data_IF_710112177342
#
_entry.id   IF_710112177342
#
_cell.length_a   1.000
_cell.length_b   1.000
_cell.length_c   1.000
_cell.angle_alpha   90.00
_cell.angle_beta   90.00
_cell.angle_gamma   90.00
#
_symmetry.space_group_name_H-M   'P 1'
#
loop_
_entity.id
_entity.type
_entity.pdbx_description
1 polymer ?
#
# COMPACT_ATOMS: atom_id res chain seq x y z
N UNK A 1 -13.71 -11.72 -12.63
CA UNK A 1 -12.46 -11.42 -13.81
C UNK A 1 -12.72 -10.02 -13.69
N UNK A 2 -11.69 -9.07 -13.69
CA UNK A 2 -11.62 -7.52 -13.68
C UNK A 2 -11.75 -6.61 -14.51
N UNK A 3 -11.26 -7.84 -15.53
CA UNK A 3 -11.81 -6.99 -17.27
C UNK A 3 -12.23 -8.21 -18.28
N UNK A 4 -12.71 -8.12 -18.74
CA UNK A 4 -13.41 -9.02 -20.07
C UNK A 4 -13.46 -8.08 -21.56
N UNK A 5 -12.72 -8.17 -22.40
CA UNK A 5 -12.94 -7.70 -23.91
C UNK A 5 -13.53 -8.82 -24.55
N UNK A 6 -14.51 -8.59 -25.27
CA UNK A 6 -16.00 -9.68 -25.86
C UNK A 6 -15.60 -9.15 -27.27
N UNK A 7 -16.26 -9.53 -28.58
CA UNK A 7 -16.89 -9.07 -29.48
C UNK A 7 -17.73 -10.52 -30.77
N UNK A 8 -18.60 -10.86 -29.72
CA UNK A 8 -19.04 -12.38 -30.59
C UNK A 8 -20.19 -11.57 -31.34
N UNK A 9 -19.96 -12.25 -32.84
CA UNK A 9 -21.06 -12.32 -33.76
C UNK A 9 -21.45 -13.35 -34.43
N UNK A 10 -20.14 -14.90 -34.00
CA UNK A 10 -19.91 -16.14 -34.51
C UNK A 10 -19.04 -15.69 -36.13
N UNK A 11 -18.50 -14.78 -36.69
CA UNK A 11 -17.40 -14.55 -37.43
C UNK A 11 -16.63 -14.96 -37.37
N UNK A 12 -15.98 -15.06 -36.49
CA UNK A 12 -14.53 -15.10 -35.66
C UNK A 12 -13.30 -14.41 -36.33
N UNK A 13 -14.13 -13.24 -36.25
CA UNK A 13 -13.56 -11.79 -37.17
C UNK A 13 -13.25 -10.48 -36.23
N UNK A 14 -11.86 -9.86 -35.87
CA UNK A 14 -12.01 -8.76 -34.74
C UNK A 14 -13.11 -7.92 -34.51
N UNK A 15 -13.56 -7.50 -33.43
CA UNK A 15 -14.65 -6.25 -33.72
C UNK A 15 -14.92 -5.76 -32.30
N UNK A 16 -14.06 -5.84 -31.39
CA UNK A 16 -13.67 -4.88 -30.11
C UNK A 16 -12.34 -4.45 -30.44
N UNK A 17 -11.59 -3.34 -30.23
CA UNK A 17 -10.53 -3.00 -30.39
C UNK A 17 -10.12 -1.76 -29.37
N UNK A 18 -10.07 -1.92 -27.94
CA UNK A 18 -9.86 -1.19 -26.80
C UNK A 18 -8.17 -0.96 -27.47
N UNK A 19 -7.71 0.31 -26.78
CA UNK A 19 -6.65 0.98 -26.65
C UNK A 19 -6.30 1.19 -24.77
N UNK A 20 -5.21 0.44 -24.44
CA UNK A 20 -5.41 0.60 -22.86
C UNK A 20 -3.82 1.02 -22.39
N UNK A 21 -3.50 2.01 -22.15
CA UNK A 21 -2.33 2.08 -21.51
C UNK A 21 -2.23 2.72 -20.11
N UNK A 22 -1.17 2.48 -19.18
CA UNK A 22 -1.31 2.78 -18.06
C UNK A 22 -1.71 2.02 -17.18
N UNK A 23 -2.26 1.19 -16.91
CA UNK A 23 -3.74 0.49 -16.39
C UNK A 23 -3.27 -0.45 -15.19
N UNK A 24 -3.77 -0.70 -14.52
CA UNK A 24 -3.26 -1.78 -12.83
C UNK A 24 -4.50 -2.35 -12.64
N UNK A 25 -4.27 -3.73 -13.22
CA UNK A 25 -5.78 -4.92 -13.22
C UNK A 25 -5.09 -5.38 -11.16
N UNK A 26 -6.66 -5.36 -10.71
CA UNK A 26 -6.24 -5.91 -9.66
C UNK A 26 -7.19 -7.19 -9.22
N UNK A 27 -6.54 -8.29 -9.66
CA UNK A 27 -7.57 -9.88 -9.15
C UNK A 27 -7.27 -9.77 -7.48
N UNK A 28 -8.32 -10.88 -7.36
CA UNK A 28 -8.67 -11.94 -6.19
C UNK A 28 -7.50 -13.16 -6.20
N UNK A 29 -6.73 -13.59 -5.42
CA UNK A 29 -5.85 -15.06 -5.37
C UNK A 29 -6.51 -16.07 -4.78
N UNK A 30 -7.86 -15.99 -4.27
CA UNK A 30 -9.05 -17.39 -3.44
C UNK A 30 -9.90 -17.49 -4.98
N UNK A 31 -9.87 -17.52 -5.99
CA UNK A 31 -10.15 -18.51 -7.15
C UNK A 31 -11.61 -18.85 -7.51
N UNK A 32 -12.48 -17.96 -6.43
CA UNK A 32 -13.92 -18.43 -7.18
C UNK A 32 -14.73 -17.77 -8.31
N UNK A 33 -14.59 -18.40 -9.51
CA UNK A 33 -15.25 -18.50 -10.52
C UNK A 33 -16.75 -18.72 -9.98
N UNK A 34 -17.61 -17.81 -9.15
CA UNK A 34 -19.09 -17.51 -9.13
C UNK A 34 -19.56 -16.46 -10.20
N UNK A 35 -18.97 -16.35 -11.51
CA UNK A 35 -19.58 -15.56 -12.05
C UNK A 35 -20.86 -15.46 -12.14
N UNK A 36 -21.66 -14.33 -12.40
CA UNK A 36 -23.35 -14.11 -12.74
C UNK A 36 -23.22 -14.84 -14.16
N UNK A 37 -22.24 -15.15 -14.73
CA UNK A 37 -22.18 -15.20 -16.72
C UNK A 37 -22.46 -16.73 -16.69
N UNK A 38 -23.09 -17.43 -17.30
CA UNK A 38 -22.96 -18.98 -17.13
C UNK A 38 -21.53 -20.12 -17.99
N UNK A 39 -21.00 -19.10 -19.05
CA UNK A 39 -19.78 -18.78 -19.72
C UNK A 39 -18.64 -19.24 -18.99
N UNK A 40 -18.55 -18.57 -17.68
CA UNK A 40 -17.20 -18.00 -17.63
C UNK A 40 -16.77 -19.11 -16.47
N UNK A 41 -16.60 -20.25 -17.46
CA UNK A 41 -15.84 -21.35 -16.53
C UNK A 41 -14.68 -21.52 -16.16
N UNK A 42 -13.66 -20.82 -15.83
CA UNK A 42 -12.48 -20.21 -15.84
C UNK A 42 -12.16 -19.15 -14.90
N UNK A 43 -11.32 -19.17 -14.31
CA UNK A 43 -10.74 -17.76 -13.33
C UNK A 43 -9.51 -17.54 -14.40
N UNK A 44 -9.76 -16.20 -14.61
CA UNK A 44 -8.57 -14.61 -15.25
C UNK A 44 -8.88 -13.44 -14.35
N UNK A 45 -7.94 -13.18 -14.38
CA UNK A 45 -7.79 -11.30 -14.16
C UNK A 45 -8.26 -10.31 -15.05
N UNK A 46 -8.01 -10.80 -16.46
CA UNK A 46 -8.18 -10.29 -18.10
C UNK A 46 -9.00 -11.22 -18.68
N UNK A 47 -10.11 -11.29 -19.19
CA UNK A 47 -10.61 -12.05 -20.39
C UNK A 47 -10.27 -11.42 -21.90
N UNK A 48 -9.81 -12.16 -22.55
CA UNK A 48 -9.84 -11.54 -23.74
C UNK A 48 -10.22 -12.65 -24.75
N UNK A 49 -11.26 -12.62 -25.32
CA UNK A 49 -12.29 -13.57 -26.16
C UNK A 49 -12.82 -13.61 -27.47
N UNK A 50 -13.60 -14.26 -28.18
CA UNK A 50 -13.78 -14.07 -29.69
C UNK A 50 -13.63 -12.62 -30.09
N UNK A 51 -12.92 -12.48 -31.46
CA UNK A 51 -13.15 -10.96 -31.93
C UNK A 51 -12.18 -9.67 -31.06
N UNK A 52 -11.52 -10.32 -30.15
CA UNK A 52 -10.72 -9.20 -29.50
C UNK A 52 -9.44 -8.75 -29.70
N UNK A 53 -9.39 -7.22 -30.52
CA UNK A 53 -8.17 -6.79 -30.93
C UNK A 53 -7.68 -5.83 -29.89
N UNK A 54 -6.70 -4.91 -30.18
CA UNK A 54 -6.02 -3.82 -29.72
C UNK A 54 -5.09 -3.38 -29.04
N UNK A 55 -4.59 -2.64 -28.28
CA UNK A 55 -3.14 -2.14 -28.43
C UNK A 55 -3.49 -2.37 -26.55
N UNK A 56 -2.39 -2.82 -26.06
CA UNK A 56 -2.06 -3.34 -24.23
C UNK A 56 -0.79 -3.19 -23.79
N UNK A 57 -0.73 -1.88 -23.94
CA UNK A 57 0.91 -1.72 -23.18
C UNK A 57 0.91 -1.06 -21.76
N UNK A 58 1.65 -0.67 -20.66
CA UNK A 58 2.46 -0.29 -19.86
C UNK A 58 1.18 -0.92 -18.27
N UNK A 59 0.69 -2.22 -18.91
CA UNK A 59 -0.49 -3.13 -18.00
C UNK A 59 0.12 -3.65 -17.01
N UNK A 60 -0.13 -3.12 -15.36
CA UNK A 60 0.19 -3.94 -14.29
C UNK A 60 -1.13 -5.13 -13.92
N UNK A 61 -0.99 -6.19 -14.00
CA UNK A 61 -1.57 -7.60 -13.42
C UNK A 61 -1.14 -7.74 -11.73
N UNK A 62 -2.13 -7.94 -10.95
CA UNK A 62 -2.10 -8.44 -9.80
C UNK A 62 -2.78 -9.15 -8.97
N UNK A 63 -2.33 -9.50 -8.24
CA UNK A 63 -3.41 -10.75 -7.35
C UNK A 63 -4.21 -11.66 -8.01
N UNK A 64 -3.15 -12.32 -8.79
CA UNK A 64 -3.70 -13.22 -9.92
C UNK A 64 -3.52 -14.67 -9.38
N UNK A 65 -5.22 -15.45 -9.08
CA UNK A 65 -4.95 -16.61 -8.13
C UNK A 65 -4.81 -17.98 -9.28
N UNK A 66 -5.31 -18.09 -10.60
CA UNK A 66 -5.10 -18.64 -11.23
C UNK A 66 -4.11 -18.25 -12.86
N UNK A 67 -4.97 -17.45 -13.62
CA UNK A 67 -4.34 -16.74 -14.94
C UNK A 67 -4.46 -15.52 -14.85
N UNK A 68 -3.49 -14.73 -15.31
CA UNK A 68 -3.48 -12.88 -15.57
C UNK A 68 -4.35 -12.77 -16.46
N UNK A 69 -4.20 -13.51 -17.36
CA UNK A 69 -4.85 -12.80 -19.05
C UNK A 69 -5.06 -14.71 -19.03
N UNK A 70 -6.78 -14.60 -19.26
CA UNK A 70 -6.75 -15.66 -20.28
C UNK A 70 -7.31 -15.53 -21.34
N UNK A 71 -6.58 -15.94 -22.60
CA UNK A 71 -6.99 -16.01 -24.24
C UNK A 71 -8.38 -17.25 -24.38
N UNK A 72 -9.71 -16.88 -24.34
CA UNK A 72 -10.58 -17.70 -25.04
C UNK A 72 -11.07 -17.39 -26.24
N UNK A 73 -12.21 -18.71 -26.86
CA UNK A 73 -12.56 -18.51 -28.00
C UNK A 73 -11.65 -17.46 -29.13
N UNK A 74 -10.34 -18.19 -29.44
CA UNK A 74 -9.85 -17.79 -30.37
C UNK A 74 -10.19 -17.78 -31.66
N UNK A 75 -10.18 -16.49 -32.34
CA UNK A 75 -10.70 -16.39 -34.01
C UNK A 75 -9.34 -16.82 -35.02
N UNK A 76 -9.32 -15.35 -35.99
CA UNK A 76 -8.27 -15.05 -36.84
C UNK A 76 -7.67 -14.03 -36.50
N UNK A 77 -7.70 -13.49 -35.16
CA UNK A 77 -6.58 -12.57 -34.98
C UNK A 77 -5.45 -13.09 -34.49
N UNK A 78 -4.13 -12.13 -34.84
CA UNK A 78 -2.78 -11.93 -34.53
C UNK A 78 -2.40 -11.27 -33.54
N UNK A 79 -2.06 -12.39 -32.67
CA UNK A 79 -1.88 -11.79 -31.28
C UNK A 79 -0.24 -11.60 -31.13
N UNK A 80 0.24 -10.30 -31.29
CA UNK A 80 1.89 -10.05 -31.28
C UNK A 80 2.23 -9.18 -30.24
N UNK A 81 3.42 -9.23 -29.92
CA UNK A 81 4.09 -8.61 -28.96
C UNK A 81 5.17 -7.49 -30.30
N UNK A 82 5.36 -7.71 -31.50
CA UNK A 82 6.14 -6.87 -32.13
C UNK A 82 4.97 -5.72 -32.48
N UNK A 83 5.75 -4.28 -32.42
CA UNK A 83 5.09 -2.90 -32.84
C UNK A 83 4.80 -2.71 -34.30
N UNK A 84 6.16 -3.92 -35.20
CA UNK A 84 5.74 -3.90 -36.50
C UNK A 84 4.59 -4.26 -37.08
N UNK A 85 3.62 -5.03 -36.39
CA UNK A 85 2.32 -5.92 -36.91
C UNK A 85 1.33 -4.93 -36.54
N UNK A 86 1.72 -4.20 -35.88
CA UNK A 86 0.60 -2.97 -35.44
C UNK A 86 -0.14 -2.21 -36.66
N UNK A 87 -0.25 -2.77 -37.20
CA UNK A 87 -0.82 -1.79 -38.44
C UNK A 87 -2.29 -2.27 -39.00
N UNK A 88 -3.77 -1.11 -39.13
CA UNK A 88 -5.01 -1.51 -39.21
C UNK A 88 -5.52 -1.17 -37.59
N UNK A 89 -6.40 -2.43 -37.89
CA UNK A 89 -6.96 -2.66 -36.72
C UNK A 89 -7.27 -4.57 -36.65
N UNK A 90 -6.67 -5.33 -37.10
CA UNK A 90 -6.58 -6.55 -37.43
C UNK A 90 -5.40 -7.39 -36.67
N UNK A 91 -4.97 -6.94 -35.37
CA UNK A 91 -4.33 -7.41 -34.46
C UNK A 91 -4.73 -7.08 -32.49
N UNK A 92 -4.24 -7.83 -32.41
CA UNK A 92 -3.91 -7.94 -30.51
C UNK A 92 -2.57 -7.74 -30.15
N UNK A 93 -2.14 -6.50 -29.67
CA UNK A 93 -0.72 -6.41 -29.40
C UNK A 93 -1.02 -6.45 -27.91
N UNK A 94 0.15 -7.11 -27.67
CA UNK A 94 0.58 -6.78 -26.12
C UNK A 94 1.94 -6.80 -25.79
N UNK A 95 2.16 -5.40 -25.02
CA UNK A 95 3.24 -4.89 -24.77
C UNK A 95 4.28 -5.53 -24.04
N UNK A 96 5.49 -6.73 -24.24
CA UNK A 96 6.62 -7.01 -23.78
C UNK A 96 6.87 -6.10 -22.02
N UNK A 97 6.64 -5.01 -22.25
CA UNK A 97 6.41 -4.04 -21.30
C UNK A 97 5.74 -4.39 -19.82
N UNK A 98 4.60 -5.03 -20.24
CA UNK A 98 3.61 -5.50 -19.34
C UNK A 98 4.07 -6.12 -18.54
N UNK A 99 3.28 -6.20 -16.74
CA UNK A 99 3.69 -7.10 -15.79
C UNK A 99 2.60 -7.41 -15.65
N UNK A 100 2.62 -9.35 -15.25
CA UNK A 100 1.97 -10.02 -14.71
C UNK A 100 2.73 -10.37 -13.69
N UNK A 101 2.46 -10.18 -12.25
CA UNK A 101 2.56 -10.85 -11.15
C UNK A 101 1.97 -12.19 -10.49
N UNK A 102 2.28 -13.19 -11.42
CA UNK A 102 1.76 -14.61 -11.30
C UNK A 102 2.56 -15.45 -10.41
N UNK A 103 2.24 -16.09 -9.10
CA UNK A 103 2.88 -16.67 -8.03
C UNK A 103 2.17 -18.15 -8.55
N UNK A 104 3.64 -18.94 -8.38
CA UNK A 104 3.05 -20.71 -9.01
C UNK A 104 1.84 -21.28 -7.70
N UNK A 105 0.98 -21.84 -8.34
CA UNK A 105 0.40 -22.11 -9.61
C UNK A 105 0.24 -21.37 -10.24
N UNK A 106 -0.37 -20.19 -10.45
CA UNK A 106 -0.86 -19.33 -11.14
C UNK A 106 0.10 -19.08 -12.44
N UNK A 107 -0.42 -18.99 -13.31
CA UNK A 107 -0.05 -18.54 -14.62
C UNK A 107 -0.33 -16.91 -15.28
N UNK A 108 0.69 -16.58 -16.04
CA UNK A 108 0.56 -15.35 -16.59
C UNK A 108 -0.54 -15.24 -17.58
N UNK A 109 -0.58 -16.23 -18.74
CA UNK A 109 -1.59 -16.32 -19.75
C UNK A 109 -2.00 -17.70 -19.26
N UNK A 110 -3.37 -18.07 -19.52
CA UNK A 110 -3.89 -19.26 -19.39
C UNK A 110 -4.86 -19.11 -20.91
N UNK A 111 -4.83 -20.47 -22.01
CA UNK A 111 -5.57 -20.79 -22.68
C UNK A 111 -6.26 -21.34 -23.20
N UNK A 112 -7.84 -21.95 -23.55
CA UNK A 112 -8.82 -22.45 -23.90
C UNK A 112 -8.35 -23.35 -24.60
N UNK A 113 -9.11 -24.77 -25.31
CA UNK A 113 -8.83 -25.47 -26.10
C UNK A 113 -8.60 -24.87 -27.98
N UNK A 114 -9.38 -23.74 -28.09
CA UNK A 114 -9.83 -22.86 -29.04
C UNK A 114 -8.37 -21.74 -29.58
N UNK A 115 -8.02 -21.10 -28.54
CA UNK A 115 -6.34 -20.58 -28.21
C UNK A 115 -5.11 -21.11 -28.12
N UNK A 116 -5.32 -22.67 -27.94
CA UNK A 116 -4.09 -23.63 -27.95
C UNK A 116 -2.86 -23.42 -29.12
N UNK A 117 -3.48 -22.92 -30.28
CA UNK A 117 -2.78 -23.59 -31.17
C UNK A 117 -2.03 -21.35 -31.03
N UNK A 118 -2.29 -20.46 -30.93
CA UNK A 118 -2.25 -19.34 -30.96
C UNK A 118 -0.52 -19.14 -29.84
N UNK A 119 0.26 -18.36 -30.36
CA UNK A 119 1.58 -17.75 -30.15
C UNK A 119 1.31 -17.90 -28.52
N UNK A 120 2.48 -18.10 -27.44
CA UNK A 120 2.44 -17.57 -25.96
C UNK A 120 3.14 -16.46 -26.58
N UNK A 121 2.76 -15.00 -25.70
CA UNK A 121 2.90 -13.90 -25.40
C UNK A 121 3.73 -13.72 -24.02
N UNK A 122 5.05 -13.62 -23.40
CA UNK A 122 5.40 -13.35 -22.21
C UNK A 122 4.88 -12.12 -21.72
N UNK A 123 4.76 -11.95 -20.62
CA UNK A 123 4.98 -10.46 -19.75
C UNK A 123 5.73 -10.33 -18.45
N UNK A 124 6.73 -9.08 -17.89
CA UNK A 124 7.55 -9.50 -16.88
C UNK A 124 6.78 -10.08 -15.66
N UNK A 125 6.91 -11.48 -14.99
CA UNK A 125 6.98 -11.88 -14.01
C UNK A 125 7.62 -11.50 -13.12
N UNK A 126 7.44 -9.98 -12.09
CA UNK A 126 8.29 -9.31 -11.06
C UNK A 126 7.12 -8.81 -10.26
N UNK A 127 7.85 -9.19 -9.02
CA UNK A 127 6.79 -8.58 -7.56
C UNK A 127 7.08 -6.97 -8.05
N UNK A 128 5.68 -6.02 -8.55
CA UNK A 128 5.65 -4.73 -8.98
C UNK A 128 6.03 -3.62 -7.23
N UNK A 129 6.14 -4.63 -5.88
CA UNK A 129 6.64 -3.68 -4.72
C UNK A 129 5.80 -2.59 -4.71
N UNK A 130 4.50 -2.73 -4.48
CA UNK A 130 3.35 -1.91 -4.26
C UNK A 130 3.22 -1.51 -2.77
N UNK A 131 2.98 -0.17 -2.02
CA UNK A 131 3.16 0.12 -0.64
C UNK A 131 2.21 -1.01 0.64
N UNK A 132 1.02 -0.75 -0.31
CA UNK A 132 0.15 -1.27 0.57
C UNK A 132 -1.47 -1.45 -0.31
N UNK A 133 -1.15 -3.45 -0.57
CA UNK A 133 -2.48 -3.71 -1.33
C UNK A 133 -2.76 -5.37 -0.34
N UNK A 134 -3.88 -5.34 -0.61
CA UNK A 134 -4.53 -6.58 0.36
C UNK A 134 -4.41 -7.68 -0.94
N UNK A 135 -3.93 -9.30 -0.91
CA UNK A 135 -3.89 -10.17 -1.75
C UNK A 135 -5.16 -10.54 -2.39
N UNK A 136 -6.22 -9.98 -1.51
CA UNK A 136 -7.42 -10.88 -1.38
C UNK A 136 -8.41 -9.73 -1.86
N UNK A 137 -9.10 -8.78 -2.93
CA UNK A 137 -9.47 -7.51 -2.61
C UNK A 137 -10.79 -7.64 -2.44
N UNK A 138 -11.34 -7.03 -0.78
CA UNK A 138 -13.11 -7.21 -0.72
C UNK A 138 -13.46 -6.05 -0.36
N UNK A 139 -14.75 -5.80 -0.49
CA UNK A 139 -15.54 -4.34 0.01
C UNK A 139 -15.33 -4.32 1.35
N UNK A 140 -14.51 -5.13 2.09
CA UNK A 140 -14.42 -4.69 3.73
C UNK A 140 -12.85 -4.71 3.90
N UNK A 141 -11.78 -4.64 3.27
CA UNK A 141 -10.65 -4.00 3.30
C UNK A 141 -11.01 -3.00 3.75
N UNK A 142 -9.70 -2.55 5.09
CA UNK A 142 -10.28 -1.22 5.42
C UNK A 142 -9.00 -0.05 4.25
N UNK A 143 -7.89 -0.49 4.17
CA UNK A 143 -7.17 0.55 3.69
C UNK A 143 -6.23 0.03 2.38
N UNK A 144 -5.92 0.59 1.10
CA UNK A 144 -4.80 0.51 -0.10
C UNK A 144 -4.07 1.49 -0.33
N UNK A 145 -3.06 1.10 -0.37
CA UNK A 145 -1.95 2.00 -1.39
C UNK A 145 -1.61 1.48 -2.58
N UNK A 146 -2.54 1.59 -3.88
CA UNK A 146 -1.39 0.83 -4.79
C UNK A 146 -0.16 1.10 -5.56
N UNK A 147 0.54 2.51 -4.93
CA UNK A 147 1.89 3.14 -5.74
C UNK A 147 2.63 2.32 -5.60
N UNK A 148 3.86 1.97 -6.60
CA UNK A 148 5.08 1.51 -6.50
C UNK A 148 5.81 2.04 -5.44
N UNK A 149 6.43 1.44 -4.48
CA UNK A 149 8.07 1.66 -3.89
C UNK A 149 9.01 2.09 -4.77
N UNK A 150 9.72 2.99 -4.00
CA UNK A 150 10.98 3.39 -4.51
C UNK A 150 11.91 2.08 -4.61
N UNK A 151 12.49 1.68 -5.72
CA UNK A 151 12.90 0.72 -6.32
C UNK A 151 12.48 -0.52 -7.39
N UNK A 152 10.52 -0.16 -6.80
CA UNK A 152 9.96 -0.64 -7.96
C UNK A 152 10.64 -1.28 -9.47
N UNK A 153 10.49 -2.49 -9.98
CA UNK A 153 10.41 -2.61 -11.34
C UNK A 153 9.48 -1.84 -12.08
N UNK A 154 8.33 -1.42 -11.75
CA UNK A 154 7.16 -0.46 -12.37
C UNK A 154 7.88 0.73 -12.55
N UNK A 155 8.64 1.65 -11.96
CA UNK A 155 9.23 2.65 -12.16
C UNK A 155 10.19 2.97 -13.66
N UNK A 156 10.29 2.12 -14.19
CA UNK A 156 10.80 2.03 -15.18
C UNK A 156 10.52 1.35 -16.58
N UNK A 157 10.87 1.64 -17.68
CA UNK A 157 10.55 0.77 -18.95
C UNK A 157 9.26 0.34 -19.10
N UNK A 158 8.38 1.58 -19.22
CA UNK A 158 7.44 2.13 -19.63
C UNK A 158 7.49 2.32 -21.58
N UNK A 159 6.42 1.87 -22.20
CA UNK A 159 6.18 1.78 -23.27
C UNK A 159 5.67 3.31 -23.65
N UNK A 160 6.28 4.00 -24.98
CA UNK A 160 5.53 5.30 -25.26
C UNK A 160 3.90 4.67 -25.96
N UNK A 161 3.05 5.86 -26.14
CA UNK A 161 1.90 5.58 -26.84
C UNK A 161 2.18 5.62 -28.69
N UNK A 162 1.79 5.09 -29.43
CA UNK A 162 1.82 5.00 -30.56
C UNK A 162 1.79 6.56 -31.01
N UNK A 163 2.81 6.39 -32.56
CA UNK A 163 3.05 7.94 -32.67
C UNK A 163 2.16 8.51 -33.07
N UNK A 164 1.90 9.71 -32.61
CA UNK A 164 1.17 10.83 -33.29
C UNK A 164 -0.11 10.81 -31.85
N UNK A 165 -0.45 9.87 -31.41
CA UNK A 165 -1.05 9.83 -30.42
C UNK A 165 -1.27 10.67 -29.14
N UNK A 166 -2.15 11.90 -28.85
CA UNK A 166 -2.02 12.88 -28.14
C UNK A 166 -3.56 12.20 -26.97
N UNK A 167 -3.79 11.53 -26.76
CA UNK A 167 -4.75 10.98 -25.86
C UNK A 167 -3.80 10.38 -24.25
N UNK A 168 -2.59 9.52 -24.91
CA UNK A 168 -2.42 8.93 -23.55
C UNK A 168 -1.12 9.69 -23.67
N UNK A 169 -1.07 10.11 -21.83
CA UNK A 169 -0.21 10.90 -21.45
C UNK A 169 1.83 9.53 -21.59
N UNK A 170 2.58 10.22 -21.76
CA UNK A 170 4.08 9.64 -22.07
C UNK A 170 4.52 9.45 -20.57
N UNK A 171 4.53 8.58 -19.91
CA UNK A 171 5.14 8.12 -18.94
C UNK A 171 6.67 7.50 -18.60
N UNK A 172 7.09 7.23 -17.70
CA UNK A 172 8.47 6.64 -17.41
C UNK A 172 8.40 5.19 -16.15
N UNK A 173 6.95 5.18 -15.92
CA UNK A 173 6.41 3.97 -15.24
C UNK A 173 5.46 3.03 -16.07
N UNK A 174 5.08 2.14 -15.52
CA UNK A 174 4.17 0.62 -15.67
C UNK A 174 2.75 0.94 -14.84
N UNK A 175 2.00 0.89 -15.25
CA UNK A 175 0.69 0.82 -14.41
C UNK A 175 0.14 2.16 -14.24
N UNK A 176 -0.89 2.23 -13.54
CA UNK A 176 -1.87 3.68 -13.23
C UNK A 176 -0.84 4.14 -12.25
N UNK A 177 0.09 3.90 -11.30
CA UNK A 177 0.66 5.08 -10.20
C UNK A 177 1.88 4.78 -10.90
N UNK A 178 2.52 6.73 -9.97
CA UNK A 178 4.00 6.74 -10.26
C UNK A 178 4.84 6.99 -9.01
N UNK A 179 4.34 6.12 -8.34
CA UNK A 179 4.80 6.24 -7.15
C UNK A 179 4.78 7.81 -6.10
N UNK A 180 4.46 8.45 -6.82
CA UNK A 180 4.89 9.59 -6.07
C UNK A 180 3.28 10.63 -6.17
N UNK A 181 2.22 9.88 -7.04
CA UNK A 181 1.24 10.80 -7.08
C UNK A 181 -0.22 9.42 -6.69
N UNK A 182 -1.00 9.95 -5.94
CA UNK A 182 -2.10 8.80 -5.78
C UNK A 182 -3.34 9.53 -6.05
N UNK A 183 -3.72 9.13 -7.44
CA UNK A 183 -4.71 10.23 -8.11
C UNK A 183 -5.85 9.74 -8.22
N UNK A 184 -6.39 8.22 -7.32
CA UNK A 184 -7.41 8.10 -6.63
C UNK A 184 -8.01 9.03 -5.96
N UNK A 185 -7.61 9.77 -4.61
CA UNK A 185 -7.43 10.93 -4.01
C UNK A 185 -8.58 11.97 -4.67
N UNK A 186 -9.80 12.09 -4.04
CA UNK A 186 -10.49 13.32 -4.62
C UNK A 186 -11.25 12.99 -5.71
N UNK A 187 -10.86 11.42 -6.18
CA UNK A 187 -11.57 10.57 -7.02
C UNK A 187 -12.55 9.71 -6.73
N UNK A 188 -11.79 9.05 -6.24
CA UNK A 188 -12.51 7.47 -6.12
C UNK A 188 -13.61 7.05 -4.91
N UNK A 189 -14.02 5.88 -4.74
CA UNK A 189 -14.95 5.71 -3.91
C UNK A 189 -14.05 5.22 -2.41
N UNK A 190 -13.15 4.46 -2.74
CA UNK A 190 -11.88 4.46 -2.21
C UNK A 190 -11.68 5.73 -0.72
N UNK A 191 -11.32 6.97 -1.53
CA UNK A 191 -11.02 8.31 -1.05
C UNK A 191 -12.02 8.68 -0.61
N UNK A 192 -13.16 8.55 -0.74
CA UNK A 192 -14.85 8.90 -0.60
C UNK A 192 -15.19 8.08 0.87
N UNK A 193 -14.47 6.83 1.08
CA UNK A 193 -14.79 5.93 2.21
C UNK A 193 -13.03 5.67 3.16
N UNK A 194 -12.32 6.52 3.17
CA UNK A 194 -11.30 7.07 3.82
C UNK A 194 -10.26 5.81 3.86
N UNK A 195 -10.28 5.07 2.49
CA UNK A 195 -9.95 3.69 2.60
C UNK A 195 -8.17 3.93 1.62
N UNK A 196 -7.99 5.04 1.31
CA UNK A 196 -6.71 5.25 0.55
C UNK A 196 -6.04 6.39 1.16
N UNK A 197 -4.62 6.62 0.92
CA UNK A 197 -3.83 7.81 1.30
C UNK A 197 -4.37 8.85 0.64
N UNK A 198 -4.16 10.11 1.50
CA UNK A 198 -3.96 11.10 0.44
C UNK A 198 -2.75 11.46 -0.90
N UNK A 199 -2.79 12.08 -1.57
CA UNK A 199 -2.14 12.18 -2.67
C UNK A 199 -1.06 12.90 -2.04
N UNK A 200 -0.09 12.53 -1.11
CA UNK A 200 1.15 13.37 -0.87
C UNK A 200 2.45 12.66 -1.20
N UNK A 201 3.34 13.55 -1.59
CA UNK A 201 4.85 12.72 -1.50
C UNK A 201 5.47 12.23 -0.58
N UNK A 202 5.78 11.37 0.08
CA UNK A 202 6.84 11.34 1.11
C UNK A 202 6.97 10.38 1.26
N UNK A 203 8.01 9.85 2.44
CA UNK A 203 9.21 8.93 2.54
C UNK A 203 8.65 7.77 3.07
N UNK A 204 8.01 6.87 2.60
CA UNK A 204 7.24 5.35 3.21
C UNK A 204 8.22 4.56 3.97
N UNK A 205 7.67 4.30 5.05
CA UNK A 205 8.67 3.75 6.26
C UNK A 205 7.60 2.63 6.67
N UNK A 206 8.04 1.38 6.70
CA UNK A 206 7.34 0.33 7.46
C UNK A 206 8.41 -0.71 7.85
N UNK A 207 9.81 0.08 7.65
CA UNK A 207 10.77 -1.25 7.89
C UNK A 207 11.22 -0.73 9.60
N UNK A 208 11.70 -1.50 10.49
CA UNK A 208 12.56 -1.24 11.92
C UNK A 208 13.70 -0.10 11.57
N UNK A 209 13.96 0.88 12.36
CA UNK A 209 15.17 1.50 12.40
C UNK A 209 16.16 0.99 13.34
N UNK A 210 16.89 0.30 12.87
CA UNK A 210 18.06 -0.41 13.81
C UNK A 210 19.20 0.41 14.12
N UNK A 211 19.25 1.11 12.86
CA UNK A 211 20.25 2.56 13.11
C UNK A 211 19.52 3.89 13.63
N UNK A 212 20.71 5.10 13.91
CA UNK A 212 19.99 6.21 14.26
C UNK A 212 19.99 6.94 13.29
N UNK A 213 18.53 7.48 13.02
CA UNK A 213 17.88 8.28 11.82
C UNK A 213 17.20 9.35 12.05
N UNK A 214 17.38 10.34 11.21
CA UNK A 214 16.94 11.61 11.47
C UNK A 214 15.82 11.91 10.33
N UNK A 215 14.83 12.22 10.56
CA UNK A 215 13.52 12.66 9.65
C UNK A 215 13.65 14.11 9.71
N UNK A 216 14.20 15.34 8.63
CA UNK A 216 14.02 16.16 8.20
C UNK A 216 12.29 16.89 8.03
N UNK A 217 12.16 17.94 7.86
CA UNK A 217 10.94 18.66 7.55
C UNK A 217 10.69 18.94 6.02
N UNK A 218 11.81 18.40 4.99
CA UNK A 218 11.92 18.59 3.78
C UNK A 218 10.69 18.03 3.23
N UNK A 219 9.99 16.37 3.55
CA UNK A 219 8.92 15.57 2.81
C UNK A 219 8.53 15.18 4.10
N UNK A 220 7.35 15.01 3.78
CA UNK A 220 6.55 13.89 4.79
C UNK A 220 6.90 12.97 5.05
N UNK A 221 6.87 12.10 6.52
CA UNK A 221 7.00 10.87 6.20
C UNK A 221 5.86 9.98 6.19
N UNK A 222 5.59 9.11 5.93
CA UNK A 222 4.60 8.28 5.87
C UNK A 222 4.53 7.13 6.34
N UNK A 223 4.16 6.62 7.97
CA UNK A 223 4.04 5.69 8.65
C UNK A 223 3.02 4.64 7.50
N UNK A 224 3.23 3.48 7.07
CA UNK A 224 2.85 2.11 6.24
C UNK A 224 2.30 0.66 6.94
N UNK A 225 3.26 1.17 8.48
CA UNK A 225 2.79 0.27 9.17
C UNK A 225 3.21 0.01 10.83
N UNK A 226 3.26 -0.50 11.54
CA UNK A 226 4.03 -0.44 12.78
C UNK A 226 5.98 -0.61 12.82
N UNK A 227 6.59 0.53 13.09
CA UNK A 227 7.45 0.96 12.81
C UNK A 227 8.55 1.04 14.13
N UNK A 228 9.57 0.31 14.14
CA UNK A 228 10.14 0.01 15.63
C UNK A 228 11.28 0.47 15.58
N UNK A 229 11.88 1.59 16.39
CA UNK A 229 13.13 2.21 16.90
C UNK A 229 14.18 0.77 17.82
N UNK A 230 14.74 0.65 17.43
CA UNK A 230 15.44 -0.63 17.83
C UNK A 230 16.43 0.02 18.54
N UNK A 231 16.75 -0.68 20.13
CA UNK A 231 18.51 -0.56 20.64
C UNK A 231 19.37 -0.76 19.98
N UNK A 232 20.60 0.20 20.17
CA UNK A 232 20.30 1.19 20.96
C UNK A 232 19.73 2.33 20.00
N UNK A 233 19.29 2.37 19.10
CA UNK A 233 19.07 3.35 17.99
C UNK A 233 18.46 5.26 18.65
N UNK A 234 18.60 6.29 17.86
CA UNK A 234 18.10 7.14 18.16
C UNK A 234 17.39 8.13 16.87
N UNK A 235 16.04 8.09 17.13
CA UNK A 235 15.11 8.65 15.87
C UNK A 235 15.34 10.01 16.41
N UNK A 236 15.62 10.74 15.31
CA UNK A 236 15.58 12.37 15.64
C UNK A 236 14.59 13.23 14.59
N UNK A 237 13.99 13.59 15.09
CA UNK A 237 12.55 14.58 14.48
C UNK A 237 12.63 15.96 14.38
N UNK A 238 12.99 16.40 13.36
CA UNK A 238 13.08 18.01 13.40
C UNK A 238 11.94 18.87 13.65
N UNK A 239 12.58 20.11 13.65
CA UNK A 239 11.20 20.77 13.92
C UNK A 239 10.19 21.11 12.47
N UNK A 240 9.01 20.90 12.49
CA UNK A 240 7.72 20.85 11.73
C UNK A 240 7.78 19.55 10.63
N UNK A 241 8.54 18.75 11.10
CA UNK A 241 8.82 17.54 10.57
C UNK A 241 7.04 17.04 10.65
N UNK A 242 6.41 16.26 9.53
CA UNK A 242 4.91 15.72 9.59
C UNK A 242 5.08 14.60 9.15
N UNK A 243 4.55 13.18 9.71
CA UNK A 243 4.37 12.12 9.97
C UNK A 243 3.26 12.07 10.02
N UNK A 244 2.36 11.24 8.98
CA UNK A 244 0.62 10.90 8.19
C UNK A 244 1.04 9.61 8.54
N UNK A 245 0.32 8.47 9.30
CA UNK A 245 0.44 7.21 9.15
C UNK A 245 -0.97 6.94 8.30
N UNK A 246 -0.76 5.41 8.00
CA UNK A 246 -2.21 4.84 7.43
C UNK A 246 -3.03 4.46 8.44
N UNK A 247 -3.69 4.20 7.81
CA UNK A 247 -5.24 3.38 8.46
C UNK A 247 -4.97 1.79 8.44
N UNK A 248 -5.20 1.61 9.36
CA UNK A 248 -5.20 -0.51 9.57
C UNK A 248 -5.98 -0.65 8.53
N UNK A 249 -5.04 -1.56 7.67
CA UNK A 249 -5.41 -2.51 6.43
C UNK A 249 -6.59 -3.32 6.62
N UNK A 250 -6.70 -3.55 7.73
CA UNK A 250 -7.73 -4.82 8.23
C UNK A 250 -6.97 -6.00 8.65
N UNK A 251 -5.83 -6.33 8.71
CA UNK A 251 -5.00 -7.34 9.42
C UNK A 251 -4.95 -7.39 10.87
N UNK A 252 -5.51 -6.17 11.19
CA UNK A 252 -5.21 -5.86 12.94
C UNK A 252 -4.17 -5.80 13.29
N UNK A 253 -3.27 -4.74 12.48
CA UNK A 253 -1.81 -4.05 12.85
C UNK A 253 -2.00 -2.92 12.60
N UNK A 254 -2.49 -1.83 13.44
CA UNK A 254 -2.61 -0.73 13.05
C UNK A 254 -1.28 -0.08 13.02
N UNK A 255 -0.78 1.17 12.04
CA UNK A 255 0.52 1.56 12.11
C UNK A 255 0.62 2.63 13.02
N UNK A 256 1.40 2.38 14.11
CA UNK A 256 2.41 2.98 14.55
C UNK A 256 3.86 2.95 14.98
N UNK A 257 4.27 4.12 15.63
CA UNK A 257 5.47 4.54 16.10
C UNK A 257 5.74 4.12 17.04
N UNK A 258 6.85 3.32 17.34
CA UNK A 258 6.76 2.55 18.95
C UNK A 258 8.85 2.98 19.08
N UNK A 259 8.65 3.34 20.10
CA UNK A 259 10.37 3.28 20.66
C UNK A 259 10.72 2.38 21.82
N UNK A 260 11.66 1.12 21.49
CA UNK A 260 11.83 0.08 22.00
C UNK A 260 12.95 0.63 23.32
N UNK A 261 12.37 -0.45 24.78
CA UNK A 261 13.43 -0.04 25.60
C UNK A 261 15.03 -0.11 25.48
N UNK A 262 15.52 1.17 25.87
CA UNK A 262 17.00 1.10 25.41
C UNK A 262 17.31 2.26 24.27
N UNK A 263 16.41 1.67 23.33
CA UNK A 263 16.00 3.06 21.86
C UNK A 263 15.69 4.37 22.35
N UNK A 264 15.82 5.43 21.47
CA UNK A 264 15.13 7.06 21.98
C UNK A 264 14.78 8.03 20.76
N UNK A 265 13.75 8.30 21.10
CA UNK A 265 13.33 9.47 20.20
C UNK A 265 13.75 10.80 20.79
N UNK A 266 14.20 11.65 19.60
CA UNK A 266 14.43 12.87 20.18
C UNK A 266 13.36 14.32 19.49
N UNK A 267 12.04 14.13 19.32
CA UNK A 267 11.08 14.82 18.73
C UNK A 267 11.16 16.59 19.51
N UNK A 268 11.94 16.94 19.20
CA UNK A 268 12.14 18.09 19.89
C UNK A 268 11.58 19.85 18.83
N UNK A 269 10.66 19.85 18.74
CA UNK A 269 9.87 21.00 17.72
C UNK A 269 9.70 22.47 17.97
N UNK A 270 9.05 23.13 17.83
CA UNK A 270 9.05 24.99 18.65
C UNK A 270 7.61 25.44 18.35
N UNK A 271 6.94 26.47 19.12
CA UNK A 271 5.62 27.08 19.08
C UNK A 271 5.74 27.18 17.50
N UNK A 272 6.39 27.38 16.94
CA UNK A 272 5.84 28.23 15.28
C UNK A 272 6.18 26.77 14.15
N UNK A 273 6.86 25.67 14.70
CA UNK A 273 7.08 24.72 14.09
C UNK A 273 7.00 23.45 14.76
N UNK A 274 5.67 22.85 15.29
CA UNK A 274 5.57 21.62 15.74
C UNK A 274 5.99 20.50 14.98
N UNK A 275 6.04 19.86 15.67
CA UNK A 275 6.33 18.23 14.59
C UNK A 275 4.82 17.74 15.01
N UNK A 276 4.23 17.48 13.93
CA UNK A 276 2.85 16.71 13.73
C UNK A 276 2.83 15.02 13.44
N UNK A 277 2.81 14.43 14.19
CA UNK A 277 1.37 13.38 13.69
C UNK A 277 0.37 13.04 13.36
N UNK A 278 -0.51 12.61 12.53
CA UNK A 278 -1.58 12.76 12.14
C UNK A 278 -2.03 11.19 11.00
N UNK A 279 -3.39 11.33 10.56
CA UNK A 279 -3.50 10.18 9.72
C UNK A 279 -2.90 10.36 8.20
N UNK A 280 -2.91 9.69 7.28
CA UNK A 280 -2.21 10.28 5.83
C UNK A 280 -3.92 10.17 4.94
N UNK A 281 -5.06 9.66 5.50
CA UNK A 281 -6.27 10.05 4.92
C UNK A 281 -6.56 11.15 4.40
N UNK A 282 -7.22 12.15 3.10
CA UNK A 282 -7.69 13.28 3.07
C UNK A 282 -8.62 13.97 4.01
N UNK A 283 -7.98 15.30 4.57
CA UNK A 283 -9.15 16.10 4.69
C UNK A 283 -9.88 16.58 4.89
N UNK A 284 -10.81 15.47 3.45
CA UNK A 284 -12.43 15.69 3.49
C UNK A 284 -13.03 14.26 4.49
N UNK A 285 -12.18 13.71 4.66
CA UNK A 285 -12.55 12.58 5.97
C UNK A 285 -12.40 13.09 7.22
N UNK A 286 -12.07 13.74 7.26
CA UNK A 286 -11.30 14.93 8.39
C UNK A 286 -12.16 15.80 8.91
N UNK A 287 -12.68 15.97 10.31
CA UNK A 287 -12.30 15.04 11.29
C UNK A 287 -12.66 13.70 11.69
N UNK A 288 -12.14 12.81 12.11
CA UNK A 288 -12.23 11.11 12.59
C UNK A 288 -11.43 10.51 13.70
N UNK A 289 -11.52 9.89 14.24
CA UNK A 289 -11.02 9.05 15.17
C UNK A 289 -10.26 7.64 15.08
N UNK A 290 -9.07 6.89 15.81
CA UNK A 290 -8.79 5.30 15.42
C UNK A 290 -8.43 5.50 13.72
N UNK A 291 -7.52 6.34 13.18
CA UNK A 291 -7.20 6.35 11.75
C UNK A 291 -5.56 5.64 12.32
N UNK A 292 -5.16 5.71 13.10
CA UNK A 292 -3.91 4.93 13.35
C UNK A 292 -3.43 4.58 14.84
N UNK A 293 -2.37 3.73 15.01
CA UNK A 293 -1.84 2.90 16.38
C UNK A 293 -1.34 3.79 17.44
N UNK A 294 -0.71 5.59 17.28
CA UNK A 294 -0.28 6.38 17.90
C UNK A 294 0.90 6.09 17.93
N UNK A 295 1.86 7.26 19.04
CA UNK A 295 3.15 6.95 19.35
C UNK A 295 3.39 6.31 20.67
N UNK A 296 4.16 5.06 20.33
CA UNK A 296 4.55 4.36 21.94
C UNK A 296 5.94 4.26 22.13
N UNK A 297 5.70 5.01 23.34
CA UNK A 297 7.43 5.04 23.98
C UNK A 297 7.62 3.98 25.24
N UNK A 298 8.17 3.08 25.19
CA UNK A 298 8.70 1.44 25.90
C UNK A 298 9.89 2.12 26.64
N UNK A 299 9.51 1.85 27.88
CA UNK A 299 10.96 2.23 28.91
C UNK A 299 11.74 0.91 29.48
N UNK A 300 12.84 1.36 30.64
CA UNK A 300 13.23 0.49 31.28
C UNK A 300 13.09 0.51 32.60
N UNK A 301 12.12 1.48 32.74
CA UNK A 301 11.98 2.17 34.14
C UNK A 301 11.21 0.81 35.04
N UNK A 302 11.24 0.04 36.61
CA UNK A 302 10.57 -0.41 37.31
C UNK A 302 9.04 -0.39 37.18
N UNK A 303 8.09 -0.75 36.77
CA UNK A 303 6.97 -1.78 37.41
C UNK A 303 5.79 -2.25 37.76
N UNK A 304 4.66 -2.25 37.83
CA UNK A 304 4.01 -2.82 38.76
C UNK A 304 3.15 -3.57 37.93
N UNK A 305 3.24 -5.19 38.55
CA UNK A 305 4.02 -5.78 39.72
C UNK A 305 5.56 -5.72 38.81
N UNK A 306 6.08 -5.97 40.48
CA UNK A 306 7.29 -5.84 39.40
C UNK A 306 8.09 -7.36 39.09
N UNK A 307 7.71 -7.32 38.13
CA UNK A 307 8.03 -9.04 37.33
C UNK A 307 9.51 -8.73 36.48
N UNK A 308 10.03 -7.54 36.73
CA UNK A 308 11.27 -6.89 35.37
C UNK A 308 10.64 -6.92 34.07
N UNK A 309 9.71 -7.31 33.61
CA UNK A 309 9.31 -7.19 32.04
C UNK A 309 7.60 -7.33 32.18
N UNK A 310 6.50 -6.61 31.88
CA UNK A 310 5.35 -6.90 30.68
C UNK A 310 5.77 -6.29 29.47
N UNK A 311 4.41 -6.38 28.50
CA UNK A 311 4.59 -6.48 27.16
C UNK A 311 2.58 -5.70 27.05
N UNK A 312 3.43 -4.58 26.26
CA UNK A 312 2.27 -3.72 25.66
C UNK A 312 1.16 -4.11 25.28
N UNK A 313 -0.30 -3.62 25.28
CA UNK A 313 -1.23 -3.89 24.53
C UNK A 313 -1.25 -3.46 23.12
N UNK A 314 -2.10 -4.28 22.12
CA UNK A 314 -1.67 -4.11 20.80
C UNK A 314 -0.97 -4.21 20.13
N UNK A 315 0.15 -4.54 20.36
CA UNK A 315 1.56 -5.25 19.75
C UNK A 315 1.60 -6.72 19.65
N UNK A 316 1.79 -7.40 18.20
CA UNK A 316 1.77 -8.85 18.54
C UNK A 316 3.18 -9.51 18.23
N UNK A 317 4.09 -8.63 18.26
CA UNK A 317 5.66 -8.40 18.20
C UNK A 317 6.43 -7.15 18.25
N UNK A 318 7.14 -7.54 19.64
CA UNK A 318 7.46 -6.46 20.62
C UNK A 318 7.16 -6.32 21.60
N UNK A 319 7.18 -5.00 21.87
CA UNK A 319 6.21 -4.57 23.00
C UNK A 319 6.72 -4.45 24.46
N UNK A 320 7.59 -5.17 24.76
CA UNK A 320 8.43 -5.62 25.84
C UNK A 320 8.54 -4.38 26.79
N UNK A 321 8.13 -4.02 27.87
CA UNK A 321 8.52 -2.92 28.44
C UNK A 321 8.90 -3.04 30.19
N UNK A 322 9.30 -1.92 31.35
CA UNK A 322 9.54 -2.49 31.99
C UNK A 322 11.28 -2.81 32.36
N UNK A 323 11.98 -2.78 33.68
CA UNK A 323 13.29 -3.63 33.86
C UNK A 323 13.74 -2.74 35.33
N UNK A 324 14.72 -2.63 35.78
CA UNK A 324 15.12 -2.02 36.83
C UNK A 324 16.00 -1.01 36.73
N UNK A 325 15.85 0.20 36.07
CA UNK A 325 16.38 1.40 35.76
C UNK A 325 15.45 2.39 36.15
N UNK A 326 14.97 3.09 37.27
CA UNK A 326 14.49 4.20 37.10
C UNK A 326 14.99 5.00 36.96
N UNK A 327 16.32 5.62 36.21
CA UNK A 327 17.24 6.47 35.62
C UNK A 327 16.75 6.21 34.21
N UNK A 328 16.34 5.52 33.60
CA UNK A 328 15.95 5.29 32.13
C UNK A 328 15.79 6.64 31.35
N UNK A 329 16.03 6.63 30.02
CA UNK A 329 15.85 8.08 29.14
C UNK A 329 15.57 7.82 27.61
N UNK A 330 14.64 7.62 27.75
CA UNK A 330 13.58 7.25 26.56
C UNK A 330 13.56 8.60 25.47
N UNK A 331 14.23 9.77 25.56
CA UNK A 331 14.71 10.86 25.05
C UNK A 331 13.53 11.88 25.39
N UNK A 332 13.44 12.43 24.27
CA UNK A 332 12.81 13.93 24.67
C UNK A 332 11.48 14.23 23.43
N UNK A 333 10.48 14.20 24.18
CA UNK A 333 9.16 14.81 22.97
C UNK A 333 8.97 16.63 23.80
N UNK A 334 8.93 17.32 22.83
CA UNK A 334 8.87 18.83 22.71
C UNK A 334 8.29 19.84 21.88
N UNK A 335 6.93 20.17 22.18
CA UNK A 335 6.12 20.81 20.43
C UNK A 335 5.87 19.91 19.78
N UNK A 336 5.17 19.07 20.14
CA UNK A 336 4.37 17.79 19.53
C UNK A 336 2.90 17.67 19.24
N UNK A 337 2.58 17.49 18.10
CA UNK A 337 1.15 17.12 18.11
C UNK A 337 1.07 15.77 18.01
N UNK A 338 -0.27 15.18 18.57
CA UNK A 338 -0.50 13.30 18.56
C UNK A 338 -2.23 13.93 17.51
N UNK A 339 -2.74 13.46 16.30
CA UNK A 339 -3.96 13.73 15.87
C UNK A 339 -4.47 12.16 15.52
N UNK A 340 -5.65 12.28 15.74
CA UNK A 340 -6.20 11.19 15.01
C UNK A 340 -6.19 9.78 15.29
N UNK A 341 -5.08 9.46 16.48
CA UNK A 341 -4.50 7.88 16.63
C UNK A 341 -5.31 7.28 17.02
N UNK A 342 -5.15 6.54 18.40
CA UNK A 342 -5.90 5.24 18.87
C UNK A 342 -6.55 4.00 17.86
N UNK A 343 -6.44 2.69 18.19
CA UNK A 343 -6.70 1.90 17.39
C UNK A 343 -7.93 0.66 18.75
N UNK A 344 -8.64 0.19 18.03
CA UNK A 344 -9.37 -0.97 19.21
C UNK A 344 -8.56 -2.20 18.08
N UNK A 345 -7.66 -3.04 18.97
CA UNK A 345 -7.07 -4.14 18.09
C UNK A 345 -8.36 -5.68 18.61
N UNK A 346 -8.58 -5.73 19.67
CA UNK A 346 -9.16 -6.46 19.99
C UNK A 346 -9.99 -5.75 21.63
N UNK A 347 -10.93 -6.90 22.42
CA UNK A 347 -11.77 -6.30 23.72
C UNK A 347 -10.58 -6.51 24.66
N UNK A 348 -10.54 -5.17 25.55
CA UNK A 348 -9.88 -4.60 26.45
C UNK A 348 -8.39 -4.94 26.05
N UNK A 349 -8.15 -4.58 24.46
CA UNK A 349 -6.66 -4.78 23.64
C UNK A 349 -6.77 -3.36 22.66
N UNK A 350 -6.50 -2.13 23.39
CA UNK A 350 -6.31 -0.91 22.45
C UNK A 350 -4.45 -0.39 22.69
N UNK A 351 -4.52 0.59 21.24
CA UNK A 351 -3.40 1.25 21.54
C UNK A 351 -3.84 2.96 21.25
N UNK A 352 -3.24 3.29 21.80
CA UNK A 352 -3.46 5.10 22.62
C UNK A 352 -2.94 6.34 21.66
N UNK A 353 -2.86 7.38 21.98
CA UNK A 353 -2.77 8.32 21.34
C UNK A 353 -0.92 8.66 21.16
N UNK A 354 -0.99 8.54 22.52
CA UNK A 354 0.58 8.68 23.11
C UNK A 354 0.89 7.66 24.70
N UNK A 355 1.56 6.85 24.17
CA UNK A 355 1.40 5.66 25.28
C UNK A 355 2.81 5.74 26.11
N UNK A 356 3.30 5.72 27.24
CA UNK A 356 4.47 5.84 27.85
C UNK A 356 4.39 4.41 29.11
N UNK A 357 4.70 3.46 28.64
CA UNK A 357 5.09 2.17 29.21
C UNK A 357 6.62 2.33 30.17
N UNK A 358 6.96 2.29 31.57
CA UNK A 358 8.08 1.57 32.05
C UNK A 358 8.79 2.69 31.74
N UNK A 359 8.45 4.26 31.47
CA UNK A 359 9.38 5.23 31.16
C UNK A 359 10.32 5.93 32.40
N UNK A 360 11.36 5.67 31.96
CA UNK A 360 12.59 6.44 33.51
C UNK A 360 12.44 8.11 33.70
N UNK A 361 12.66 8.06 34.68
CA UNK A 361 12.86 10.02 35.17
C UNK A 361 13.68 10.89 34.28
N UNK A 362 14.84 10.06 33.43
CA UNK A 362 15.34 10.76 32.83
C UNK A 362 14.97 11.42 31.05
N UNK A 363 13.50 10.47 30.54
CA UNK A 363 12.81 11.51 30.07
C UNK A 363 12.06 12.47 29.90
N UNK A 364 11.90 13.23 29.19
CA UNK A 364 11.66 14.80 29.11
C UNK A 364 10.58 14.82 28.13
N UNK A 365 8.98 15.05 28.54
CA UNK A 365 7.94 15.77 28.05
C UNK A 365 7.27 16.85 28.13
N UNK A 366 7.18 17.66 27.73
CA UNK A 366 6.65 19.31 27.61
C UNK A 366 6.16 19.42 26.37
N UNK A 367 5.33 20.32 26.12
CA UNK A 367 4.16 20.75 25.16
C UNK A 367 3.48 20.00 24.32
N UNK A 368 3.26 18.95 24.66
CA UNK A 368 2.12 17.81 23.87
C UNK A 368 0.92 18.43 23.53
N UNK A 369 0.71 17.98 22.87
CA UNK A 369 -1.09 18.01 22.17
C UNK A 369 -1.58 16.96 21.86
N UNK A 370 -3.10 16.18 22.54
CA UNK A 370 -3.20 14.81 21.74
C UNK A 370 -4.96 15.35 21.43
N UNK A 371 -5.30 15.04 20.18
CA UNK A 371 -6.46 15.30 19.64
C UNK A 371 -7.25 14.54 18.54
N UNK A 372 -8.80 14.26 19.00
CA UNK A 372 -9.22 13.55 17.81
C UNK A 372 -8.52 11.92 17.86
N UNK A 373 -8.17 11.99 18.87
CA UNK A 373 -7.74 9.75 19.45
C UNK A 373 -9.01 9.54 19.40
N UNK A 374 -9.09 7.98 19.59
CA UNK A 374 -10.47 7.21 19.60
C UNK A 374 -10.88 6.68 21.18
N UNK A 375 -9.42 6.83 21.94
CA UNK A 375 -9.85 6.06 23.47
C UNK A 375 -8.93 7.20 24.04
N UNK A 376 -7.71 6.52 25.09
CA UNK A 376 -6.65 7.70 26.01
C UNK A 376 -5.49 8.80 25.09
N UNK A 377 -6.31 9.80 24.98
CA UNK A 377 -5.07 10.81 24.97
C UNK A 377 -3.75 10.17 25.08
N UNK A 378 -3.66 9.93 26.37
CA UNK A 378 -2.15 10.02 26.95
C UNK A 378 -2.19 8.67 27.73
N UNK A 379 -1.36 7.58 28.15
CA UNK A 379 -1.50 6.51 28.94
C UNK A 379 -0.19 6.10 29.30
N UNK A 380 -0.20 5.35 30.65
CA UNK A 380 1.03 5.79 31.18
C UNK A 380 0.80 4.04 31.70
N UNK A 381 1.89 3.55 31.75
CA UNK A 381 1.93 1.83 32.58
C UNK A 381 3.28 1.59 33.42
#
# INVERSE_FOLDING_TARGET
>A
HGAEMDGPDGSGQLRSFPQLMNVHFVGHIFNDPNPASSDDTEAAVVRLREGTGGYFANIVITNVGTQGVLHGDCGAETFTSNPADVTGVDFLYWSPANVIFAETPAVQFGRDAACISKTVISSNNVDPLLVLQSSSPSPDDKFTDPNPLAGSPLLSNAEAPPAGDTFFDTVSYRGAFSGTQNWLAGLSWLDDNAKTPASVSGIITRDDIATSTTWSNDRPILLAGQVFVKAPATLTIQAGTQILAYADDGNGVAPALIIEPGAKIMAVGTQNNPITFSSAVSARNLPAQGLWGGLIILGNAPVHPNTGTQTIEGLTVGGEYGGNNSNDNSGRLSFVRVWYGGSVIGADNEINGITFAGVGRGTTVDHIEVAFNLDDGVEFF
#
